data_IF_975997154225
#
_entry.id   IF_975997154225
#
_cell.length_a   1.000
_cell.length_b   1.000
_cell.length_c   1.000
_cell.angle_alpha   90.00
_cell.angle_beta   90.00
_cell.angle_gamma   90.00
#
_symmetry.space_group_name_H-M   'P 1'
#
loop_
_entity.id
_entity.type
_entity.pdbx_description
1 polymer ?
#
# COMPACT_ATOMS: atom_id res chain seq x y z
N UNK A 1 57.19 -6.95 15.58
CA UNK A 1 56.28 -6.89 16.51
C UNK A 1 55.00 -5.38 15.58
N UNK A 2 53.87 -6.00 15.17
CA UNK A 2 53.11 -5.53 14.28
C UNK A 2 51.95 -5.28 15.79
N UNK A 3 51.88 -3.46 16.08
CA UNK A 3 51.06 -3.63 16.47
C UNK A 3 49.70 -3.11 15.46
N UNK A 4 48.09 -4.25 16.17
CA UNK A 4 47.47 -3.73 15.43
C UNK A 4 46.58 -3.05 16.27
N UNK A 5 46.07 -1.94 15.40
CA UNK A 5 45.37 -0.67 15.55
C UNK A 5 43.63 -1.11 15.71
N UNK A 6 42.89 -1.03 17.08
CA UNK A 6 41.48 -1.23 17.56
C UNK A 6 40.90 -0.19 16.49
N UNK A 7 39.33 -1.09 15.79
CA UNK A 7 38.75 -0.57 14.71
C UNK A 7 38.12 0.35 15.57
N UNK A 8 37.48 1.55 15.14
CA UNK A 8 37.05 2.89 15.34
C UNK A 8 35.32 2.01 15.52
N UNK A 9 34.26 2.11 16.41
CA UNK A 9 32.92 1.69 16.23
C UNK A 9 32.12 3.07 15.22
N UNK A 10 31.46 2.72 14.20
CA UNK A 10 30.71 3.01 13.59
C UNK A 10 29.42 3.30 14.66
N UNK A 11 29.20 4.70 14.95
CA UNK A 11 28.05 4.90 15.39
C UNK A 11 26.71 5.20 14.33
N UNK A 12 25.91 4.11 13.96
CA UNK A 12 24.79 3.68 13.39
C UNK A 12 23.75 4.86 14.01
N UNK A 13 24.14 6.01 13.59
CA UNK A 13 22.40 7.11 14.28
C UNK A 13 21.57 6.84 13.19
N UNK A 14 20.97 5.55 13.83
CA UNK A 14 18.79 5.16 13.18
C UNK A 14 18.70 6.46 13.24
N UNK A 15 18.42 7.67 12.70
CA UNK A 15 17.42 8.84 12.42
C UNK A 15 16.42 7.82 12.00
N UNK A 16 15.71 7.83 12.74
CA UNK A 16 13.77 6.97 12.64
C UNK A 16 13.38 8.97 11.79
N UNK A 17 13.14 8.34 10.53
CA UNK A 17 12.73 9.39 9.73
C UNK A 17 11.52 9.47 10.85
N UNK A 18 10.70 10.82 11.58
CA UNK A 18 9.23 11.07 12.21
C UNK A 18 8.13 10.59 11.07
N UNK A 19 7.52 8.93 11.38
CA UNK A 19 6.32 8.86 10.55
C UNK A 19 5.76 9.98 10.46
N UNK A 20 5.29 10.60 9.21
CA UNK A 20 3.98 11.08 9.23
C UNK A 20 3.13 11.03 9.99
N UNK A 21 2.85 11.64 10.31
CA UNK A 21 1.73 11.83 11.35
C UNK A 21 0.16 11.54 10.22
N UNK A 22 -0.08 10.28 10.58
CA UNK A 22 -1.35 10.49 9.72
C UNK A 22 -2.66 10.79 10.45
N UNK A 23 -2.56 12.46 9.87
CA UNK A 23 -3.31 13.05 10.21
C UNK A 23 -4.80 12.57 9.48
N UNK A 24 -5.90 12.42 10.31
CA UNK A 24 -7.26 12.29 10.18
C UNK A 24 -7.36 12.56 8.51
N UNK A 25 -7.55 11.45 8.10
CA UNK A 25 -7.49 11.63 6.29
C UNK A 25 -8.94 12.40 6.38
N UNK A 26 -9.25 13.97 5.68
CA UNK A 26 -10.67 14.50 5.54
C UNK A 26 -11.47 13.50 4.87
N UNK A 27 -12.36 12.50 5.25
CA UNK A 27 -13.07 11.82 4.74
C UNK A 27 -13.05 10.85 4.13
N UNK A 28 -13.14 9.84 4.23
CA UNK A 28 -13.58 8.48 4.06
C UNK A 28 -15.21 8.78 2.72
N UNK A 29 -14.66 8.65 2.01
CA UNK A 29 -16.15 9.34 0.88
C UNK A 29 -16.43 7.90 0.75
N UNK A 30 -17.62 7.52 1.09
CA UNK A 30 -18.19 6.63 0.63
C UNK A 30 -18.58 6.53 -0.84
N UNK A 31 -18.67 7.69 -1.70
CA UNK A 31 -18.75 7.76 -2.44
C UNK A 31 -17.84 7.26 -3.65
N UNK A 32 -16.64 8.11 -3.06
CA UNK A 32 -15.35 7.61 -3.71
C UNK A 32 -14.79 6.22 -3.94
N UNK A 33 -14.73 5.82 -2.72
CA UNK A 33 -14.86 4.34 -2.36
C UNK A 33 -15.55 3.56 -3.73
N UNK A 34 -17.03 3.72 -3.97
CA UNK A 34 -17.74 3.02 -4.15
C UNK A 34 -17.11 3.21 -6.23
N UNK A 35 -17.15 4.29 -6.60
CA UNK A 35 -16.31 4.49 -7.83
C UNK A 35 -15.32 3.60 -7.79
N UNK A 36 -14.11 3.75 -7.38
CA UNK A 36 -13.23 2.71 -7.12
C UNK A 36 -13.65 1.46 -7.37
N UNK A 37 -14.52 0.78 -6.40
CA UNK A 37 -14.31 -0.48 -6.66
C UNK A 37 -15.60 -1.10 -7.97
N UNK A 38 -16.44 -0.20 -8.26
CA UNK A 38 -16.96 0.19 -9.71
C UNK A 38 -15.80 -0.31 -11.02
N UNK A 39 -14.82 0.33 -10.98
CA UNK A 39 -14.11 0.50 -11.65
C UNK A 39 -12.86 -0.75 -11.83
N UNK A 40 -12.67 -1.44 -10.52
CA UNK A 40 -12.31 -2.18 -10.57
C UNK A 40 -13.10 -3.47 -10.98
N UNK A 41 -14.13 -3.77 -10.79
CA UNK A 41 -15.25 -4.50 -11.34
C UNK A 41 -14.79 -4.36 -13.19
N UNK A 42 -15.28 -3.15 -13.63
CA UNK A 42 -15.29 -3.07 -15.10
C UNK A 42 -13.99 -3.85 -15.41
N UNK A 43 -12.58 -3.46 -14.75
CA UNK A 43 -11.43 -4.03 -15.13
C UNK A 43 -10.85 -5.55 -15.00
N UNK A 44 -11.85 -6.11 -13.86
CA UNK A 44 -11.77 -7.47 -14.09
C UNK A 44 -12.54 -8.03 -14.70
N UNK A 45 -13.90 -7.64 -15.92
CA UNK A 45 -14.28 -8.24 -17.00
C UNK A 45 -13.73 -7.97 -18.28
N UNK A 46 -12.47 -7.04 -18.38
CA UNK A 46 -11.62 -6.56 -18.89
C UNK A 46 -10.54 -7.87 -19.33
N UNK A 47 -10.03 -7.97 -17.67
CA UNK A 47 -8.93 -8.86 -17.86
C UNK A 47 -9.64 -10.46 -17.99
N UNK A 48 -10.71 -10.84 -18.01
CA UNK A 48 -11.12 -12.00 -18.27
C UNK A 48 -11.53 -12.20 -19.72
N UNK A 49 -12.01 -11.19 -20.35
CA UNK A 49 -11.99 -11.19 -22.05
C UNK A 49 -10.91 -10.96 -22.67
N UNK A 50 -9.70 -10.73 -21.80
CA UNK A 50 -8.52 -10.44 -22.88
C UNK A 50 -7.54 -11.81 -22.74
N UNK A 51 -8.10 -12.38 -21.76
CA UNK A 51 -7.45 -13.55 -21.20
C UNK A 51 -8.16 -14.83 -22.11
N UNK A 52 -9.72 -14.87 -22.31
CA UNK A 52 -10.45 -15.60 -23.44
C UNK A 52 -10.29 -15.14 -24.73
N UNK A 53 -9.65 -14.49 -24.97
CA UNK A 53 -8.99 -13.77 -26.55
C UNK A 53 -7.68 -14.32 -26.50
N UNK A 54 -6.50 -14.83 -25.19
CA UNK A 54 -5.38 -14.89 -25.43
C UNK A 54 -3.95 -14.17 -25.42
N UNK A 55 -4.74 -13.35 -24.99
CA UNK A 55 -4.61 -11.71 -24.15
C UNK A 55 -3.71 -11.74 -23.28
N UNK A 56 -2.81 -12.47 -22.66
CA UNK A 56 -2.35 -12.94 -21.46
C UNK A 56 -1.91 -11.56 -20.94
N UNK A 57 -0.68 -10.73 -21.44
CA UNK A 57 -0.32 -9.16 -21.56
C UNK A 57 -1.60 -8.18 -20.46
N UNK A 58 -2.32 -8.02 -21.76
CA UNK A 58 -4.06 -7.28 -21.90
C UNK A 58 -4.66 -7.65 -20.12
N UNK A 59 -4.74 -9.18 -20.14
CA UNK A 59 -5.44 -9.69 -19.45
C UNK A 59 -4.37 -9.30 -17.59
N UNK A 60 -3.25 -9.28 -17.84
CA UNK A 60 -2.42 -8.82 -16.50
C UNK A 60 -2.14 -7.53 -16.36
N UNK A 61 -2.23 -6.63 -17.32
CA UNK A 61 -2.32 -5.54 -17.30
C UNK A 61 -3.54 -5.22 -16.39
N UNK A 62 -4.83 -5.29 -17.00
CA UNK A 62 -5.91 -5.11 -16.44
C UNK A 62 -6.43 -5.42 -15.11
N UNK A 63 -5.68 -6.69 -14.70
CA UNK A 63 -5.17 -7.23 -12.94
C UNK A 63 -4.94 -6.43 -12.44
N UNK A 64 -3.90 -5.77 -12.78
CA UNK A 64 -2.85 -4.89 -11.75
C UNK A 64 -3.89 -3.60 -11.62
N UNK A 65 -4.35 -2.95 -12.86
CA UNK A 65 -5.24 -1.72 -12.71
C UNK A 65 -6.41 -2.02 -11.66
N UNK A 66 -6.95 -3.38 -11.94
CA UNK A 66 -7.99 -3.90 -10.85
C UNK A 66 -7.81 -3.55 -9.00
N UNK A 67 -6.27 -4.62 -9.05
CA UNK A 67 -5.50 -4.41 -8.02
C UNK A 67 -5.37 -3.26 -7.33
N UNK A 68 -5.31 -1.70 -8.22
CA UNK A 68 -4.87 -0.48 -7.48
C UNK A 68 -5.97 0.50 -7.12
N UNK A 69 -7.32 0.27 -7.84
CA UNK A 69 -8.41 0.50 -7.00
C UNK A 69 -9.08 -0.09 -5.92
N UNK A 70 -9.12 -1.41 -6.02
CA UNK A 70 -9.45 -2.17 -4.70
C UNK A 70 -8.35 -1.66 -3.77
N UNK A 71 -7.23 -1.72 -3.52
CA UNK A 71 -6.39 -1.22 -2.64
C UNK A 71 -6.32 0.24 -1.71
N UNK A 72 -6.08 1.34 -2.90
CA UNK A 72 -6.90 2.54 -3.04
C UNK A 72 -8.41 2.77 -2.30
N UNK A 73 -9.17 1.95 -3.04
CA UNK A 73 -10.70 1.96 -2.04
C UNK A 73 -10.59 1.34 -0.14
N UNK A 74 -9.49 0.19 -0.17
CA UNK A 74 -9.68 0.03 1.04
C UNK A 74 -8.56 1.34 2.17
N UNK A 75 -8.02 2.08 1.18
CA UNK A 75 -7.08 3.02 2.12
C UNK A 75 -8.46 4.20 1.98
N UNK A 76 -9.59 3.98 2.34
CA UNK A 76 -10.59 5.12 2.42
C UNK A 76 -11.42 4.37 3.38
N UNK A 77 -11.01 2.86 4.16
CA UNK A 77 -11.86 2.46 4.70
C UNK A 77 -11.34 3.10 6.12
N UNK A 78 -12.70 3.03 7.18
CA UNK A 78 -12.33 3.27 8.28
C UNK A 78 -11.42 3.25 9.05
N UNK A 79 -10.19 3.76 8.97
CA UNK A 79 -9.31 3.79 10.53
C UNK A 79 -10.07 2.90 11.76
N UNK A 80 -9.64 1.73 11.64
CA UNK A 80 -10.22 0.93 12.94
C UNK A 80 -8.43 1.49 14.16
N UNK A 81 -8.93 2.83 14.39
CA UNK A 81 -7.86 2.85 15.57
C UNK A 81 -7.39 1.68 16.16
N UNK A 82 -6.05 1.08 16.27
CA UNK A 82 -5.68 0.33 17.41
C UNK A 82 -5.40 1.11 18.09
N UNK A 83 -6.25 1.09 19.67
CA UNK A 83 -6.27 1.83 20.31
C UNK A 83 -5.05 0.81 21.42
N UNK A 84 -3.64 1.36 21.27
CA UNK A 84 -3.25 0.97 22.00
C UNK A 84 -3.17 1.01 23.52
N UNK A 85 -3.58 -0.24 24.10
CA UNK A 85 -4.15 -0.17 25.51
C UNK A 85 -2.19 0.04 26.15
N UNK A 86 -2.28 1.52 27.18
CA UNK A 86 -1.35 1.58 27.63
C UNK A 86 -0.85 0.15 28.81
N UNK A 87 0.66 0.02 28.55
CA UNK A 87 1.06 -1.04 29.89
C UNK A 87 1.18 0.43 30.95
N UNK A 88 0.30 -0.50 31.99
CA UNK A 88 0.68 -0.09 33.27
C UNK A 88 1.48 -0.81 34.19
#
# INVERSE_FOLDING_TARGET
>A
MIVASPPTPVTLTLETPARPRFGVSPLSDPAVRQRLLLQAEALNEQARVAAREGDIDGSARAILQALDCERRAGGLGLQVLQLIKPRA
#
